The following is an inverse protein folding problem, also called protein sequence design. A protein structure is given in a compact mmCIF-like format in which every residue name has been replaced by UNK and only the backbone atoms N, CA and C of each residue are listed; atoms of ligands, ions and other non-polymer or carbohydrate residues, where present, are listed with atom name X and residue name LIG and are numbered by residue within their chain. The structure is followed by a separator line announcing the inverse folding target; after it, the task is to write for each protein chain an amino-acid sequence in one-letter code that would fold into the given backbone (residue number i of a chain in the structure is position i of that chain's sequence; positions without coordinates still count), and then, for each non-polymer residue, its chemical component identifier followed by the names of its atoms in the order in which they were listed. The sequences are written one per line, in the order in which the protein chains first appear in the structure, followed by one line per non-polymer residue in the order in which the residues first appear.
data_IF_473947206740
#
_entry.id   IF_473947206740
#
_cell.length_a   1.000
_cell.length_b   1.000
_cell.length_c   1.000
_cell.angle_alpha   90.00
_cell.angle_beta   90.00
_cell.angle_gamma   90.00
#
_symmetry.space_group_name_H-M   'P 1'
#
loop_
_entity.id
_entity.type
_entity.pdbx_description
1 polymer ?
#
# COMPACT_ATOMS: atom_id res chain seq x y z
N UNK A 1 20.69 46.17 -15.28
CA UNK A 1 21.74 45.18 -14.60
C UNK A 1 20.66 44.54 -13.55
N UNK A 2 20.99 43.47 -12.86
CA UNK A 2 19.97 42.83 -12.16
C UNK A 2 21.09 41.79 -11.74
N UNK A 3 21.13 42.06 -9.68
CA UNK A 3 22.10 41.35 -9.43
C UNK A 3 20.96 39.90 -9.18
N UNK A 4 21.85 38.74 -9.23
CA UNK A 4 21.33 37.66 -9.10
C UNK A 4 21.81 37.24 -7.83
N UNK A 5 21.03 37.38 -6.42
CA UNK A 5 21.91 36.52 -5.36
C UNK A 5 21.98 35.10 -5.20
N UNK A 6 23.13 34.88 -4.86
CA UNK A 6 23.25 33.09 -4.93
C UNK A 6 22.48 32.64 -3.53
N UNK A 7 22.34 31.95 -3.76
CA UNK A 7 21.94 31.44 -2.43
C UNK A 7 22.56 30.53 -2.49
N UNK A 8 23.14 30.38 -0.90
CA UNK A 8 24.57 29.95 -0.22
C UNK A 8 24.37 28.36 -0.65
N UNK A 9 24.79 27.50 -0.94
CA UNK A 9 24.34 25.91 -0.36
C UNK A 9 24.87 25.96 1.09
N UNK A 10 23.97 25.02 2.13
CA UNK A 10 24.44 24.50 3.28
C UNK A 10 25.86 24.00 3.18
N UNK A 11 26.89 24.93 4.09
CA UNK A 11 28.28 24.28 4.57
C UNK A 11 28.08 23.42 5.36
N UNK A 12 29.28 22.02 5.01
CA UNK A 12 29.08 20.91 5.72
C UNK A 12 29.03 21.17 7.40
N UNK A 13 28.16 20.54 7.90
CA UNK A 13 27.87 20.65 9.19
C UNK A 13 29.20 20.89 10.16
N UNK A 14 29.91 21.68 11.07
CA UNK A 14 30.68 21.54 11.91
C UNK A 14 31.22 21.26 12.86
N UNK A 15 29.75 21.19 13.96
CA UNK A 15 29.42 20.65 14.94
C UNK A 15 28.28 19.84 15.39
N UNK A 16 28.08 18.98 16.71
CA UNK A 16 27.16 17.86 16.93
C UNK A 16 25.99 19.04 17.19
N UNK A 17 25.58 20.28 17.01
CA UNK A 17 24.69 21.13 17.33
C UNK A 17 23.68 21.28 15.89
N UNK A 18 24.55 21.48 14.89
CA UNK A 18 24.53 21.53 13.31
C UNK A 18 23.76 20.49 12.62
N UNK A 19 24.44 19.18 13.23
CA UNK A 19 24.06 17.85 12.96
C UNK A 19 22.77 17.26 13.64
N UNK A 20 22.36 17.63 14.99
CA UNK A 20 20.75 17.62 15.52
C UNK A 20 19.99 18.68 15.30
N UNK A 21 20.02 19.65 14.59
CA UNK A 21 19.81 20.52 13.60
C UNK A 21 18.91 20.09 12.20
N UNK A 22 19.65 19.25 11.90
CA UNK A 22 19.53 18.92 10.29
C UNK A 22 18.61 17.23 10.74
N UNK A 23 18.73 16.74 11.88
CA UNK A 23 17.92 15.37 12.03
C UNK A 23 16.59 15.96 12.46
N UNK A 24 16.43 16.99 12.45
CA UNK A 24 15.01 17.29 12.97
C UNK A 24 13.66 17.53 11.25
N UNK A 25 14.21 17.18 10.24
CA UNK A 25 13.72 17.92 8.94
C UNK A 25 12.34 15.91 8.72
N UNK A 26 10.95 16.42 8.76
CA UNK A 26 10.07 15.58 8.80
C UNK A 26 9.35 15.64 7.26
N UNK A 27 8.75 14.63 6.93
CA UNK A 27 8.06 14.76 5.45
C UNK A 27 7.24 16.11 5.23
N UNK A 28 6.75 17.08 6.38
CA UNK A 28 6.15 18.07 6.54
C UNK A 28 7.24 19.29 6.25
N UNK A 29 8.43 19.58 6.62
CA UNK A 29 9.36 20.03 6.01
C UNK A 29 9.97 20.02 4.51
N UNK A 30 10.14 18.87 4.25
CA UNK A 30 10.48 18.63 2.98
C UNK A 30 9.76 19.10 2.07
N UNK A 31 8.28 19.09 2.15
CA UNK A 31 6.66 19.42 1.11
C UNK A 31 6.96 20.60 1.59
N UNK A 32 7.36 21.52 2.23
CA UNK A 32 7.39 22.84 2.33
C UNK A 32 8.09 23.81 1.94
N UNK A 33 9.48 22.74 1.27
CA UNK A 33 10.05 23.82 0.45
C UNK A 33 10.41 23.42 -1.14
N UNK A 34 9.52 22.30 -1.24
CA UNK A 34 8.93 22.23 -2.48
C UNK A 34 7.70 23.01 -3.44
N UNK A 35 7.15 23.43 -2.14
CA UNK A 35 6.05 24.26 -2.42
C UNK A 35 5.97 25.38 -2.19
N UNK A 36 6.85 26.36 -2.27
CA UNK A 36 7.46 27.35 -2.19
C UNK A 36 7.47 28.61 -3.48
N UNK A 37 5.86 28.45 -3.87
CA UNK A 37 5.71 29.34 -4.61
C UNK A 37 3.79 29.38 -4.23
N UNK A 38 3.48 30.76 -3.97
CA UNK A 38 2.03 30.79 -4.19
C UNK A 38 0.97 30.49 -3.04
N UNK A 39 1.31 31.26 -1.54
CA UNK A 39 0.25 31.44 -0.87
C UNK A 39 -0.86 32.54 -1.65
N UNK A 40 -1.97 32.48 -2.12
CA UNK A 40 -3.03 33.13 -2.01
C UNK A 40 -4.13 32.50 -1.37
N UNK A 41 -4.59 33.40 -0.15
CA UNK A 41 -5.71 32.93 0.37
C UNK A 41 -7.17 33.29 -0.21
N UNK A 42 -7.80 31.85 -0.71
CA UNK A 42 -9.12 31.40 -1.01
C UNK A 42 -9.78 31.33 0.02
N UNK A 43 -10.72 32.58 0.16
CA UNK A 43 -11.88 32.18 1.27
C UNK A 43 -12.96 31.11 0.72
N UNK A 44 -12.84 30.05 1.08
CA UNK A 44 -14.12 28.91 0.35
C UNK A 44 -15.60 29.67 1.26
N UNK A 45 -16.34 29.84 0.55
CA UNK A 45 -17.69 29.60 0.00
C UNK A 45 -18.16 28.32 -0.04
N UNK A 46 -18.65 27.90 1.54
CA UNK A 46 -19.57 26.20 1.31
C UNK A 46 -20.97 26.55 0.78
N UNK A 47 -20.75 25.75 -0.45
CA UNK A 47 -22.16 26.05 -1.09
C UNK A 47 -22.17 24.57 -0.68
N UNK A 48 -24.09 23.93 -0.95
CA UNK A 48 -24.06 22.72 -0.53
C UNK A 48 -24.01 21.62 -1.83
N UNK A 49 -23.16 20.95 -1.08
CA UNK A 49 -22.99 19.64 -1.62
C UNK A 49 -24.36 18.71 -2.28
N UNK A 50 -24.64 18.84 -3.84
CA UNK A 50 -25.38 18.36 -4.31
C UNK A 50 -24.98 16.91 -4.56
N UNK A 51 -25.13 15.94 -3.84
CA UNK A 51 -24.72 14.72 -3.70
C UNK A 51 -24.98 14.22 -5.57
N UNK A 52 -23.74 14.48 -6.32
CA UNK A 52 -23.54 13.82 -7.56
C UNK A 52 -23.80 12.69 -7.57
N UNK A 53 -24.61 11.77 -7.91
CA UNK A 53 -24.69 10.11 -8.52
C UNK A 53 -23.46 9.93 -9.08
N UNK A 54 -22.60 9.22 -8.24
CA UNK A 54 -21.32 8.52 -8.55
C UNK A 54 -21.42 7.65 -10.03
N UNK A 55 -20.60 7.66 -10.75
CA UNK A 55 -20.66 7.12 -11.82
C UNK A 55 -20.74 5.57 -11.86
N UNK A 56 -21.50 4.64 -12.18
CA UNK A 56 -21.00 3.45 -11.66
C UNK A 56 -19.82 2.59 -11.98
N UNK A 57 -19.20 3.51 -13.21
CA UNK A 57 -17.67 2.78 -13.59
C UNK A 57 -16.57 3.12 -12.50
N UNK A 58 -16.52 3.78 -11.82
CA UNK A 58 -15.62 4.17 -10.37
C UNK A 58 -14.81 2.67 -10.31
N UNK A 59 -13.50 3.23 -10.49
CA UNK A 59 -12.77 2.10 -9.91
C UNK A 59 -11.87 2.49 -8.43
N UNK A 60 -11.51 1.79 -7.90
CA UNK A 60 -10.44 1.99 -6.33
C UNK A 60 -9.04 0.93 -6.74
N UNK A 61 -7.58 1.27 -6.73
CA UNK A 61 -6.85 0.36 -6.87
C UNK A 61 -6.33 0.95 -4.91
N UNK A 62 -5.96 0.16 -4.31
CA UNK A 62 -5.61 0.40 -2.77
C UNK A 62 -4.02 -0.53 -3.31
N UNK A 63 -3.01 0.15 -2.90
CA UNK A 63 -1.85 -0.60 -2.64
C UNK A 63 -1.02 -0.05 -1.59
N UNK A 64 -0.76 -1.22 -0.64
CA UNK A 64 -0.07 -1.17 0.78
C UNK A 64 1.71 -1.31 0.18
N UNK A 65 1.97 -0.26 0.54
CA UNK A 65 3.83 0.03 0.62
C UNK A 65 4.18 -0.98 1.88
N UNK A 66 4.15 -1.70 1.57
CA UNK A 66 3.95 -2.75 2.88
C UNK A 66 5.51 -3.15 3.21
N UNK A 67 5.56 -3.49 4.37
CA UNK A 67 6.93 -3.67 5.59
C UNK A 67 7.42 -2.66 5.92
N UNK A 68 6.48 -1.51 5.89
CA UNK A 68 7.11 -0.23 6.71
C UNK A 68 8.47 0.42 6.15
N UNK A 69 8.44 1.63 5.93
CA UNK A 69 9.74 2.90 5.55
C UNK A 69 9.74 4.05 6.40
N UNK A 70 11.41 4.13 6.74
CA UNK A 70 11.04 5.66 7.53
C UNK A 70 11.42 6.51 6.82
N UNK A 71 11.11 7.95 7.48
CA UNK A 71 11.58 8.98 6.55
C UNK A 71 13.10 9.23 6.35
N UNK A 72 13.87 8.67 7.06
CA UNK A 72 15.44 8.21 7.32
C UNK A 72 15.58 8.17 5.57
N UNK A 73 15.45 6.66 5.31
CA UNK A 73 15.19 5.92 4.14
C UNK A 73 14.70 7.05 3.20
N UNK A 74 13.88 7.08 2.93
CA UNK A 74 12.69 7.69 2.04
C UNK A 74 12.26 9.54 2.17
N UNK A 75 11.77 9.97 2.77
CA UNK A 75 11.51 11.55 2.96
C UNK A 75 12.83 12.77 3.11
N UNK A 76 13.53 12.09 3.85
CA UNK A 76 14.33 13.00 4.53
C UNK A 76 15.65 12.86 3.01
N UNK A 77 16.41 14.31 3.35
CA UNK A 77 17.39 14.42 2.19
C UNK A 77 18.12 13.08 1.96
N UNK A 78 18.92 12.56 2.05
CA UNK A 78 19.85 11.26 1.99
C UNK A 78 18.89 10.07 1.69
N UNK A 79 17.49 10.24 2.13
CA UNK A 79 16.98 9.39 1.92
C UNK A 79 15.98 9.30 -0.03
N UNK A 80 16.27 10.80 -0.38
CA UNK A 80 15.28 10.44 -1.45
C UNK A 80 15.57 10.45 -2.81
N UNK A 81 16.79 9.58 -3.13
CA UNK A 81 17.39 9.12 -4.14
C UNK A 81 16.95 7.18 -3.93
N UNK A 82 16.20 7.00 -3.30
CA UNK A 82 15.69 5.96 -2.83
C UNK A 82 14.35 5.46 -3.05
N UNK A 83 13.52 7.01 -3.43
CA UNK A 83 11.91 6.97 -4.13
C UNK A 83 11.92 8.22 -5.14
N UNK A 84 12.81 8.10 -6.19
CA UNK A 84 12.81 8.99 -7.17
C UNK A 84 11.53 9.39 -8.11
N UNK A 85 10.54 8.25 -7.83
CA UNK A 85 9.65 7.96 -8.88
C UNK A 85 8.25 8.38 -7.94
N UNK A 86 7.56 7.93 -5.85
CA UNK A 86 7.32 8.64 -5.85
C UNK A 86 7.34 9.99 -5.55
N UNK A 87 8.55 10.56 -5.45
CA UNK A 87 8.70 12.37 -5.37
C UNK A 87 8.37 13.24 -6.68
N UNK A 88 8.80 12.29 -8.18
CA UNK A 88 9.12 13.32 -9.48
C UNK A 88 7.95 13.08 -10.17
N UNK A 89 7.03 11.36 -9.93
CA UNK A 89 5.95 11.19 -10.79
C UNK A 89 4.61 11.44 -10.04
N UNK A 90 4.38 10.98 -8.98
CA UNK A 90 3.47 10.28 -8.04
C UNK A 90 2.50 11.90 -7.30
N UNK A 91 3.72 11.85 -6.28
CA UNK A 91 3.06 13.42 -5.35
C UNK A 91 2.88 14.57 -6.24
N UNK A 92 3.31 15.08 -7.34
CA UNK A 92 3.16 15.87 -8.14
C UNK A 92 1.51 15.73 -8.88
N UNK A 93 1.11 14.26 -8.84
CA UNK A 93 -0.73 14.26 -9.65
C UNK A 93 -0.99 13.77 -8.15
N UNK A 94 -0.47 14.10 -6.90
CA UNK A 94 -1.74 13.22 -5.94
C UNK A 94 -2.21 14.69 -4.71
N UNK A 95 -2.93 14.38 -3.88
CA UNK A 95 -3.04 14.77 -2.56
C UNK A 95 -2.01 13.77 -1.63
N UNK A 96 -1.39 14.29 -1.22
CA UNK A 96 -0.18 13.55 -0.06
C UNK A 96 -0.60 14.01 1.67
N UNK A 97 -0.82 12.93 1.99
CA UNK A 97 -0.76 12.88 3.99
C UNK A 97 0.17 12.71 4.23
N UNK A 98 0.82 13.15 4.87
CA UNK A 98 1.79 13.50 5.88
C UNK A 98 1.82 12.71 7.10
N UNK A 99 0.89 12.24 7.57
CA UNK A 99 0.70 12.15 9.16
C UNK A 99 -0.54 11.28 9.19
N UNK A 100 -0.22 9.93 8.86
CA UNK A 100 -1.64 8.74 8.85
C UNK A 100 -1.27 7.73 10.38
N UNK A 101 -1.83 8.06 10.91
CA UNK A 101 -1.82 7.26 12.53
C UNK A 101 -2.24 5.90 12.85
N UNK A 102 -1.41 4.63 13.05
CA UNK A 102 -1.85 3.84 13.02
C UNK A 102 -2.29 3.73 14.83
N UNK A 103 -3.09 3.13 15.32
CA UNK A 103 -3.46 3.10 16.64
C UNK A 103 -3.37 1.36 17.46
N UNK A 104 -3.29 0.81 16.31
CA UNK A 104 -3.52 -0.91 16.21
C UNK A 104 -1.92 -1.62 16.41
N UNK A 105 -1.94 -3.09 16.36
CA UNK A 105 -1.52 -3.90 16.47
C UNK A 105 -0.43 -3.44 15.39
N UNK A 106 0.82 -3.13 15.60
CA UNK A 106 1.89 -3.41 14.23
C UNK A 106 2.88 -4.47 13.97
N UNK A 107 1.90 -5.43 13.24
CA UNK A 107 2.43 -6.16 12.39
C UNK A 107 1.20 -6.03 11.47
N UNK A 108 1.99 -7.07 10.29
CA UNK A 108 1.34 -6.53 8.77
C UNK A 108 0.42 -6.87 8.86
N UNK A 109 0.05 -8.70 8.84
CA UNK A 109 -0.80 -8.79 8.56
C UNK A 109 -2.61 -8.31 9.03
N UNK A 110 -2.28 -8.25 10.43
CA UNK A 110 -2.83 -7.58 11.51
C UNK A 110 -3.61 -6.15 11.52
N UNK A 111 -2.52 -5.31 10.93
CA UNK A 111 -2.69 -3.93 10.56
C UNK A 111 -3.07 -3.53 9.26
N UNK A 112 -2.85 -4.73 8.03
CA UNK A 112 -3.52 -4.69 7.03
C UNK A 112 -5.24 -5.31 6.44
N UNK A 113 -5.41 -5.80 7.79
CA UNK A 113 -6.60 -6.35 7.79
C UNK A 113 -7.70 -4.76 8.81
N UNK A 114 -6.93 -4.45 9.45
CA UNK A 114 -7.38 -3.48 10.63
C UNK A 114 -7.43 -2.23 9.20
N UNK A 115 -6.50 -1.98 8.01
CA UNK A 115 -7.09 -0.86 6.84
C UNK A 115 -8.19 -1.84 6.58
N UNK A 116 -8.10 -2.93 6.40
CA UNK A 116 -9.39 -3.44 5.05
C UNK A 116 -10.89 -3.74 6.20
N UNK A 117 -11.02 -3.66 7.12
CA UNK A 117 -11.87 -3.71 7.90
C UNK A 117 -12.40 -2.09 8.37
N UNK A 118 -11.18 -0.86 8.66
CA UNK A 118 -12.01 0.01 9.32
C UNK A 118 -11.92 0.00 10.72
N UNK A 119 -11.27 -0.79 11.27
CA UNK A 119 -11.00 -1.84 13.25
C UNK A 119 -10.02 -1.82 13.37
N UNK A 120 -9.46 -1.66 14.17
CA UNK A 120 -8.41 -2.02 14.86
C UNK A 120 -8.50 -3.40 15.47
N UNK A 121 -7.66 -4.77 14.66
CA UNK A 121 -8.14 -5.48 15.14
C UNK A 121 -7.34 -6.32 15.80
N UNK A 122 -7.53 -7.29 16.53
CA UNK A 122 -6.80 -7.78 18.02
C UNK A 122 -5.98 -9.22 17.63
N UNK A 123 -6.34 -9.86 16.51
CA UNK A 123 -5.78 -10.81 16.53
C UNK A 123 -4.51 -11.08 16.56
N UNK A 124 -3.69 -12.85 16.57
CA UNK A 124 -2.62 -12.86 16.70
C UNK A 124 -2.06 -12.55 15.08
N UNK A 125 -0.89 -11.58 15.20
CA UNK A 125 -0.34 -11.85 13.58
C UNK A 125 0.19 -13.05 12.87
N UNK A 126 0.41 -13.49 13.52
CA UNK A 126 0.56 -15.18 12.38
C UNK A 126 -0.31 -16.13 12.69
N UNK A 127 -1.82 -15.64 13.30
CA UNK A 127 -2.51 -16.70 13.32
C UNK A 127 -3.65 -17.62 11.77
N UNK A 128 -3.48 -16.68 10.62
CA UNK A 128 -3.54 -17.21 9.39
C UNK A 128 -5.20 -16.82 9.84
N UNK A 129 -5.89 -16.07 11.04
CA UNK A 129 -7.38 -16.35 11.05
C UNK A 129 -7.68 -14.87 10.34
N UNK A 130 -9.53 -15.21 9.77
CA UNK A 130 -10.47 -13.73 8.88
C UNK A 130 -10.38 -12.82 10.09
N UNK A 131 -10.16 -11.83 9.59
CA UNK A 131 -10.65 -10.26 10.73
C UNK A 131 -12.46 -10.61 11.04
N UNK A 132 -12.24 -10.12 12.84
CA UNK A 132 -13.43 -10.01 13.29
C UNK A 132 -14.48 -9.48 12.48
N UNK A 133 -14.32 -7.98 11.69
CA UNK A 133 -15.17 -7.18 11.54
C UNK A 133 -14.73 -7.11 9.94
N UNK A 134 -16.12 -7.05 8.93
CA UNK A 134 -16.39 -7.48 7.93
C UNK A 134 -15.54 -6.14 6.90
N UNK A 135 -15.04 -6.66 6.07
CA UNK A 135 -13.80 -6.20 4.99
C UNK A 135 -14.55 -5.28 4.18
N UNK A 136 -13.78 -4.54 3.49
CA UNK A 136 -14.47 -2.93 2.77
C UNK A 136 -14.58 -3.92 1.54
N UNK A 137 -14.01 -4.99 1.02
CA UNK A 137 -14.65 -6.04 0.06
C UNK A 137 -16.13 -6.80 0.29
N UNK A 138 -16.29 -6.81 1.06
CA UNK A 138 -17.85 -7.44 1.74
C UNK A 138 -18.88 -6.31 1.36
N UNK A 139 -18.24 -5.06 2.38
CA UNK A 139 -19.27 -4.10 2.20
C UNK A 139 -19.73 -4.08 0.50
N UNK A 140 -18.38 -3.46 -0.25
CA UNK A 140 -18.37 -3.87 -1.53
C UNK A 140 -19.33 -4.51 -2.32
N UNK A 141 -19.00 -5.63 -2.39
CA UNK A 141 -20.00 -7.01 -2.71
C UNK A 141 -21.26 -6.55 -2.15
N UNK A 142 -21.28 -6.66 -1.06
CA UNK A 142 -22.66 -6.73 -0.65
C UNK A 142 -23.76 -6.01 -0.47
N UNK A 143 -23.44 -4.63 0.05
CA UNK A 143 -24.26 -3.42 -0.64
C UNK A 143 -24.57 -2.62 -1.93
N UNK A 144 -23.78 -2.90 -3.15
CA UNK A 144 -23.30 -2.88 -3.89
C UNK A 144 -24.39 -3.86 -5.00
N UNK A 145 -24.16 -4.97 -4.43
CA UNK A 145 -24.61 -6.44 -5.17
C UNK A 145 -23.48 -6.57 -6.76
N UNK A 146 -22.20 -6.58 -5.76
CA UNK A 146 -20.89 -7.15 -6.80
C UNK A 146 -20.39 -8.23 -6.89
N UNK A 147 -20.36 -8.54 -8.60
CA UNK A 147 -20.30 -9.87 -8.62
C UNK A 147 -18.72 -10.13 -8.01
N UNK A 148 -18.40 -11.60 -7.53
CA UNK A 148 -16.82 -12.16 -7.13
C UNK A 148 -16.30 -11.61 -7.74
N UNK A 149 -15.76 -11.55 -9.11
CA UNK A 149 -14.89 -10.98 -10.01
C UNK A 149 -14.49 -9.62 -9.75
N UNK A 150 -15.02 -9.01 -9.43
CA UNK A 150 -14.89 -7.44 -8.82
C UNK A 150 -14.09 -6.71 -7.38
N UNK A 151 -13.97 -7.87 -7.02
CA UNK A 151 -13.20 -7.51 -5.60
C UNK A 151 -11.87 -8.71 -5.32
N UNK A 152 -10.59 -8.25 -5.69
CA UNK A 152 -9.75 -8.90 -5.46
C UNK A 152 -8.50 -8.57 -4.58
N UNK A 153 -8.03 -9.28 -4.02
CA UNK A 153 -6.84 -8.99 -3.31
C UNK A 153 -5.45 -9.76 -3.99
N UNK A 154 -4.14 -9.11 -4.29
CA UNK A 154 -3.08 -9.70 -4.70
C UNK A 154 -2.02 -9.84 -3.56
N UNK A 155 -1.56 -10.46 -2.75
CA UNK A 155 -0.22 -10.26 -1.58
C UNK A 155 0.92 -11.28 -1.52
N UNK A 156 2.11 -11.38 -1.25
CA UNK A 156 2.93 -11.86 -1.86
C UNK A 156 3.05 -13.59 -0.80
N UNK A 157 2.42 -12.94 0.54
CA UNK A 157 2.91 -13.40 1.81
C UNK A 157 1.39 -14.24 2.17
N UNK A 158 2.08 -15.33 3.04
CA UNK A 158 0.78 -16.61 3.20
C UNK A 158 -0.15 -15.46 4.38
N UNK A 159 0.52 -14.89 5.31
CA UNK A 159 -0.14 -14.37 6.41
C UNK A 159 -1.93 -13.25 5.88
N UNK A 160 -1.60 -12.91 4.64
CA UNK A 160 -2.19 -12.39 3.93
C UNK A 160 -3.55 -12.84 3.24
N UNK A 161 -3.90 -14.39 3.10
CA UNK A 161 -4.47 -15.42 2.45
C UNK A 161 -5.96 -14.94 3.21
N UNK A 162 -6.34 -14.64 4.64
CA UNK A 162 -7.88 -14.56 5.11
C UNK A 162 -7.97 -12.80 5.27
N UNK A 163 -7.59 -11.56 4.86
CA UNK A 163 -7.62 -10.16 4.81
C UNK A 163 -8.95 -10.16 3.88
N UNK A 164 -9.43 -10.91 2.72
CA UNK A 164 -10.33 -10.91 1.67
C UNK A 164 -11.76 -11.13 2.69
N UNK A 165 -11.61 -12.00 2.70
CA UNK A 165 -13.25 -12.07 4.15
C UNK A 165 -13.36 -12.13 5.15
N UNK A 166 -14.02 -11.69 5.92
CA UNK A 166 -13.99 -11.60 7.42
C UNK A 166 -15.12 -13.02 8.27
N UNK A 167 -14.95 -13.26 9.38
CA UNK A 167 -16.02 -14.25 10.44
C UNK A 167 -16.81 -13.58 10.15
N UNK A 168 -17.34 -12.13 10.07
CA UNK A 168 -18.57 -11.26 10.75
C UNK A 168 -19.58 -12.02 10.28
N UNK A 169 -20.44 -12.27 11.22
CA UNK A 169 -21.77 -13.03 10.83
C UNK A 169 -22.60 -12.42 10.10
N UNK A 170 -22.76 -11.29 10.41
CA UNK A 170 -23.52 -9.80 8.87
C UNK A 170 -23.73 -10.40 7.66
N UNK A 171 -22.13 -10.81 7.01
CA UNK A 171 -21.19 -10.65 6.21
C UNK A 171 -21.97 -12.64 5.42
N UNK A 172 -21.58 -13.30 5.69
CA UNK A 172 -21.51 -14.86 5.95
C UNK A 172 -20.15 -14.73 4.71
N UNK A 173 -20.16 -16.33 4.06
CA UNK A 173 -18.79 -16.87 3.17
C UNK A 173 -19.23 -16.25 1.92
N UNK A 174 -18.63 -15.90 1.49
CA UNK A 174 -18.39 -16.02 -0.10
C UNK A 174 -18.62 -14.46 -1.06
N UNK A 175 -18.55 -13.48 0.19
CA UNK A 175 -18.92 -12.00 0.07
C UNK A 175 -17.77 -11.13 0.22
N UNK A 176 -16.70 -11.56 0.30
CA UNK A 176 -15.40 -11.14 0.39
C UNK A 176 -14.76 -11.38 -1.12
N UNK A 177 -12.82 -10.72 -1.14
CA UNK A 177 -12.57 -10.57 -2.06
C UNK A 177 -11.86 -12.20 -2.61
N UNK A 178 -11.96 -12.12 -3.95
CA UNK A 178 -11.05 -13.42 -4.06
C UNK A 178 -9.62 -12.81 -3.89
N UNK A 179 -8.34 -14.16 -2.99
CA UNK A 179 -7.13 -13.68 -2.94
C UNK A 179 -6.61 -14.25 -3.47
N UNK A 180 -5.36 -13.90 -4.36
CA UNK A 180 -4.13 -14.36 -5.06
C UNK A 180 -3.08 -14.49 -4.04
N UNK A 181 -2.84 -15.82 -4.02
CA UNK A 181 -1.04 -15.58 -3.30
C UNK A 181 0.02 -15.98 -4.10
N UNK A 182 0.78 -15.23 -5.07
CA UNK A 182 1.36 -15.34 -6.30
C UNK A 182 2.67 -16.24 -6.21
N UNK A 183 3.31 -16.53 -4.92
CA UNK A 183 4.06 -17.27 -4.57
C UNK A 183 3.87 -18.45 -4.37
N UNK A 184 2.71 -19.04 -3.76
CA UNK A 184 2.04 -20.20 -3.81
C UNK A 184 2.09 -20.33 -5.13
N UNK A 185 0.95 -19.96 -5.44
CA UNK A 185 0.88 -20.27 -7.07
C UNK A 185 1.94 -20.70 -8.05
N UNK A 186 2.87 -20.28 -7.59
CA UNK A 186 4.45 -20.57 -8.34
C UNK A 186 5.07 -21.59 -7.81
N UNK A 187 4.93 -22.33 -6.66
CA UNK A 187 5.31 -22.71 -5.72
C UNK A 187 4.83 -24.46 -5.97
N UNK A 188 3.75 -24.37 -6.15
CA UNK A 188 2.66 -25.25 -6.59
C UNK A 188 2.73 -25.40 -8.33
N UNK A 189 3.19 -24.61 -8.86
CA UNK A 189 3.49 -24.63 -10.43
C UNK A 189 4.96 -25.46 -10.52
N UNK A 190 5.58 -25.56 -9.36
CA UNK A 190 7.14 -26.00 -9.28
C UNK A 190 7.02 -27.54 -9.33
N UNK A 191 8.08 -28.09 -9.91
CA UNK A 191 8.58 -29.30 -9.35
C UNK A 191 9.68 -29.30 -8.17
N UNK A 192 9.59 -30.18 -7.61
CA UNK A 192 10.70 -30.44 -6.05
C UNK A 192 12.05 -30.22 -7.00
N UNK A 193 12.70 -30.26 -7.73
CA UNK A 193 14.00 -29.97 -8.43
C UNK A 193 13.79 -28.35 -8.99
N UNK A 194 13.12 -27.87 -9.72
CA UNK A 194 12.82 -26.34 -9.89
C UNK A 194 12.59 -25.52 -9.22
N UNK A 195 12.23 -25.75 -7.62
CA UNK A 195 11.95 -24.89 -7.01
C UNK A 195 13.66 -23.96 -6.19
N UNK A 196 14.62 -24.59 -6.55
CA UNK A 196 15.86 -23.63 -6.22
C UNK A 196 16.24 -22.74 -6.97
N UNK A 197 15.65 -22.40 -8.59
CA UNK A 197 15.99 -21.63 -9.58
C UNK A 197 15.05 -20.40 -9.09
N UNK A 198 13.80 -20.62 -8.09
CA UNK A 198 12.65 -19.65 -7.73
C UNK A 198 13.04 -19.08 -6.42
N UNK A 199 14.09 -19.23 -5.66
CA UNK A 199 13.91 -19.27 -4.38
C UNK A 199 14.05 -17.86 -3.78
N UNK A 200 14.80 -17.47 -4.46
CA UNK A 200 14.26 -15.64 -4.43
C UNK A 200 13.01 -14.97 -4.48
N UNK A 201 12.32 -15.57 -5.60
CA UNK A 201 10.59 -15.66 -5.46
C UNK A 201 9.93 -16.00 -3.95
N UNK A 202 10.01 -16.84 -3.98
CA UNK A 202 9.71 -17.61 -3.04
C UNK A 202 10.14 -17.67 -1.41
N UNK A 203 11.37 -16.58 -1.55
CA UNK A 203 11.25 -16.19 -0.15
C UNK A 203 10.35 -15.55 0.54
N UNK A 204 10.17 -15.91 2.51
CA UNK A 204 9.60 -15.20 3.38
C UNK A 204 10.74 -15.03 4.23
N UNK A 205 10.79 -14.25 4.53
CA UNK A 205 11.76 -13.60 6.05
C UNK A 205 11.28 -14.33 7.29
N UNK A 206 10.07 -14.45 7.61
CA UNK A 206 9.34 -14.65 8.84
C UNK A 206 8.62 -16.03 8.79
N UNK A 207 7.83 -16.51 7.73
CA UNK A 207 7.15 -17.51 7.82
C UNK A 207 7.31 -18.50 7.50
N UNK A 208 6.90 -19.52 8.45
CA UNK A 208 6.96 -20.74 8.03
C UNK A 208 7.20 -21.09 6.58
N UNK A 209 7.83 -21.71 5.93
CA UNK A 209 7.85 -21.98 4.12
C UNK A 209 6.85 -22.12 4.00
N UNK A 210 6.21 -21.35 2.78
CA UNK A 210 4.76 -21.02 2.39
C UNK A 210 4.43 -23.02 1.56
N UNK A 211 5.14 -23.52 1.90
CA UNK A 211 4.73 -25.42 1.48
C UNK A 211 3.91 -26.13 2.02
N UNK A 212 3.55 -25.99 3.28
CA UNK A 212 2.29 -26.41 4.05
C UNK A 212 1.08 -26.46 3.31
N UNK A 213 0.16 -27.55 2.43
CA UNK A 213 -0.65 -27.02 1.73
C UNK A 213 -1.95 -27.14 2.35
N UNK A 214 -1.76 -26.53 3.49
CA UNK A 214 -3.11 -27.16 4.68
C UNK A 214 -4.38 -25.33 4.96
N UNK A 215 -4.18 -24.50 4.23
CA UNK A 215 -5.32 -23.51 4.75
C UNK A 215 -6.23 -23.71 3.43
N UNK A 216 -7.12 -24.09 3.54
CA UNK A 216 -8.44 -24.01 2.40
C UNK A 216 -8.92 -22.86 3.06
N UNK A 217 -8.82 -21.67 2.37
CA UNK A 217 -9.71 -20.47 2.35
C UNK A 217 -10.13 -20.28 0.94
N UNK A 218 -10.35 -18.60 0.68
CA UNK A 218 -10.95 -18.25 -0.52
C UNK A 218 -9.62 -18.10 -1.86
N UNK A 219 -8.27 -19.20 -1.34
CA UNK A 219 -7.47 -18.90 -2.71
C UNK A 219 -7.95 -19.53 -3.45
N UNK A 220 -7.03 -18.76 -5.16
CA UNK A 220 -7.40 -19.25 -6.41
C UNK A 220 -6.35 -19.85 -6.44
N UNK A 221 -6.60 -20.95 -7.12
CA UNK A 221 -5.59 -22.49 -7.56
C UNK A 221 -5.52 -22.09 -8.20
N UNK A 222 -3.99 -22.60 -9.37
CA UNK A 222 -3.29 -23.04 -10.43
C UNK A 222 -4.19 -22.29 -11.51
N UNK A 223 -4.89 -23.32 -11.66
CA UNK A 223 -6.09 -23.64 -12.77
C UNK A 223 -6.78 -22.90 -12.90
N UNK A 224 -7.56 -22.13 -11.64
CA UNK A 224 -8.42 -21.05 -11.04
C UNK A 224 -7.89 -19.78 -11.93
N UNK A 225 -6.38 -19.66 -11.81
CA UNK A 225 -5.65 -18.64 -12.09
C UNK A 225 -4.93 -18.43 -13.44
N UNK A 226 -5.07 -19.72 -14.08
CA UNK A 226 -4.55 -19.68 -15.27
C UNK A 226 -6.21 -19.64 -16.10
N UNK A 227 -6.94 -20.17 -15.84
CA UNK A 227 -8.57 -19.51 -16.62
C UNK A 227 -8.50 -18.07 -16.01
N UNK A 228 -8.68 -17.28 -15.12
CA UNK A 228 -8.98 -15.56 -14.96
C UNK A 228 -7.90 -14.98 -15.22
N UNK A 229 -6.59 -15.71 -15.93
CA UNK A 229 -5.50 -14.63 -15.97
C UNK A 229 -5.53 -14.57 -17.96
N UNK A 230 -5.87 -15.87 -18.27
CA UNK A 230 -5.65 -16.61 -19.59
C UNK A 230 -4.13 -16.53 -19.92
N UNK A 231 -3.36 -16.97 -18.85
CA UNK A 231 -2.01 -17.84 -18.61
C UNK A 231 -1.43 -18.55 -18.48
N UNK A 232 -1.21 -19.46 -19.53
CA UNK A 232 -0.86 -20.83 -18.94
C UNK A 232 0.30 -20.69 -18.14
N UNK A 233 0.50 -21.89 -17.33
CA UNK A 233 1.53 -22.60 -16.27
C UNK A 233 3.09 -22.00 -16.51
N UNK A 234 3.28 -22.56 -18.29
CA UNK A 234 4.34 -22.39 -18.24
C UNK A 234 4.75 -21.26 -18.96
N UNK A 235 3.59 -20.28 -19.60
CA UNK A 235 4.21 -18.63 -19.51
C UNK A 235 4.45 -18.48 -18.48
N UNK A 236 3.24 -18.14 -17.36
CA UNK A 236 3.57 -17.83 -16.06
C UNK A 236 4.53 -18.34 -15.36
N UNK A 237 5.29 -19.71 -15.41
CA UNK A 237 6.57 -19.62 -14.80
C UNK A 237 7.79 -19.12 -15.74
N UNK A 238 7.43 -18.95 -17.18
CA UNK A 238 8.60 -18.40 -17.51
C UNK A 238 9.08 -17.03 -17.68
N UNK A 239 7.42 -16.15 -17.01
CA UNK A 239 7.49 -14.66 -16.83
C UNK A 239 8.65 -14.88 -15.63
N UNK A 240 8.11 -15.80 -14.31
CA UNK A 240 8.58 -15.78 -13.12
C UNK A 240 10.19 -15.22 -12.94
N UNK A 241 10.67 -16.40 -14.20
CA UNK A 241 11.99 -16.77 -14.22
C UNK A 241 12.69 -15.02 -14.37
N UNK A 242 12.11 -13.98 -15.39
CA UNK A 242 12.71 -13.18 -15.48
C UNK A 242 12.40 -11.56 -14.64
N UNK A 243 11.86 -12.04 -13.05
CA UNK A 243 11.35 -11.34 -11.86
C UNK A 243 12.44 -11.31 -10.68
N UNK A 244 12.75 -10.46 -10.27
CA UNK A 244 13.66 -10.03 -8.81
C UNK A 244 13.28 -10.35 -7.74
N UNK A 245 12.07 -10.26 -7.54
CA UNK A 245 11.33 -10.12 -6.11
C UNK A 245 9.94 -11.04 -5.71
N UNK A 246 9.17 -10.96 -4.93
CA UNK A 246 7.78 -11.58 -4.47
C UNK A 246 6.90 -10.71 -5.18
N UNK A 247 7.30 -9.40 -4.71
CA UNK A 247 6.27 -8.19 -5.17
C UNK A 247 6.03 -7.51 -6.45
N UNK A 248 7.45 -7.85 -7.66
CA UNK A 248 6.99 -8.00 -8.78
C UNK A 248 6.41 -9.10 -9.42
N UNK A 249 6.39 -10.55 -8.94
CA UNK A 249 5.24 -11.09 -9.06
C UNK A 249 3.94 -10.70 -9.31
N UNK A 250 3.99 -10.29 -7.44
CA UNK A 250 2.63 -9.63 -7.06
C UNK A 250 2.17 -8.11 -8.05
N UNK A 251 2.94 -7.55 -8.48
CA UNK A 251 2.29 -6.85 -9.76
C UNK A 251 1.95 -7.50 -11.27
N UNK A 252 2.82 -8.12 -11.41
CA UNK A 252 2.72 -8.82 -12.66
C UNK A 252 0.90 -9.44 -12.60
N UNK A 253 1.06 -10.08 -11.68
CA UNK A 253 -0.28 -11.19 -11.64
C UNK A 253 -1.68 -9.90 -11.18
N UNK A 254 -1.43 -8.37 -10.67
CA UNK A 254 -2.53 -7.41 -10.63
C UNK A 254 -2.68 -7.22 -12.17
N UNK A 255 -1.53 -6.99 -12.72
CA UNK A 255 -1.44 -5.92 -14.30
C UNK A 255 -2.27 -7.22 -14.73
N UNK A 256 -2.22 -8.50 -14.61
CA UNK A 256 -3.13 -9.33 -15.71
C UNK A 256 -4.79 -9.65 -14.94
N UNK A 257 -4.61 -9.04 -13.65
CA UNK A 257 -6.18 -9.31 -13.58
C UNK A 257 -6.61 -7.68 -13.99
N UNK A 258 -6.06 -6.70 -14.04
CA UNK A 258 -6.69 -5.64 -14.62
C UNK A 258 -7.07 -5.46 -16.21
N UNK A 259 -5.93 -6.42 -16.63
CA UNK A 259 -6.36 -6.80 -18.07
C UNK A 259 -7.40 -7.62 -19.01
N UNK A 260 -7.95 -8.63 -17.71
CA UNK A 260 -8.62 -10.02 -18.08
C UNK A 260 -10.06 -9.43 -17.40
N UNK A 261 -9.98 -9.13 -15.79
CA UNK A 261 -11.05 -8.73 -15.08
C UNK A 261 -11.70 -7.39 -15.16
N UNK A 262 -10.57 -6.36 -15.31
CA UNK A 262 -10.89 -5.00 -14.77
C UNK A 262 -11.81 -5.27 -13.44
N UNK A 263 -11.33 -5.58 -12.37
CA UNK A 263 -11.81 -5.19 -11.34
C UNK A 263 -12.33 -3.97 -10.59
N UNK A 264 -13.24 -3.46 -10.03
CA UNK A 264 -13.85 -2.38 -9.61
C UNK A 264 -13.21 -2.22 -8.33
N UNK A 265 -12.83 -3.13 -7.47
CA UNK A 265 -11.86 -2.63 -6.20
C UNK A 265 -11.31 -3.69 -6.05
N UNK A 266 -9.51 -3.21 -6.37
CA UNK A 266 -8.54 -4.01 -6.51
C UNK A 266 -7.25 -3.69 -4.95
N UNK A 267 -6.66 -4.58 -4.32
CA UNK A 267 -5.81 -4.30 -3.45
C UNK A 267 -4.81 -4.88 -3.40
N UNK A 268 -3.70 -4.56 -3.82
CA UNK A 268 -1.83 -4.88 -3.79
C UNK A 268 -1.43 -5.12 -2.94
N UNK A 269 -0.70 -5.48 -1.80
CA UNK A 269 -0.24 -6.00 -0.99
C UNK A 269 1.45 -6.30 -1.41
N UNK A 270 2.23 -5.00 -0.67
CA UNK A 270 3.61 -5.59 -1.53
C UNK A 270 4.71 -5.53 -0.06
N UNK A 271 5.65 -6.17 0.00
CA UNK A 271 6.30 -6.69 1.20
C UNK A 271 7.67 -6.93 1.37
N UNK A 272 7.73 -6.77 0.14
CA UNK A 272 9.72 -6.91 0.20
C UNK A 272 10.56 -6.39 1.07
N UNK A 273 10.18 -5.15 1.53
CA UNK A 273 10.70 -4.79 2.38
C UNK A 273 10.62 -4.96 3.94
N UNK A 274 10.09 -5.91 3.60
CA UNK A 274 10.46 -7.02 5.82
C UNK A 274 11.37 -7.44 5.74
N UNK A 275 12.47 -7.59 4.68
CA UNK A 275 13.53 -7.99 4.68
C UNK A 275 14.62 -7.42 6.08
N UNK A 276 14.04 -6.20 5.96
CA UNK A 276 14.51 -5.35 7.09
C UNK A 276 14.98 -5.85 8.56
N UNK A 277 14.14 -6.81 8.88
CA UNK A 277 14.35 -7.54 9.93
C UNK A 277 15.17 -8.83 10.22
N UNK A 278 16.01 -8.63 8.43
CA UNK A 278 17.16 -9.54 8.88
C UNK A 278 18.62 -8.51 9.00
N UNK A 279 18.48 -7.72 9.31
CA UNK A 279 19.35 -6.69 9.43
C UNK A 279 20.35 -6.53 8.16
N UNK A 280 19.95 -6.48 7.27
CA UNK A 280 20.12 -6.62 5.70
C UNK A 280 20.02 -4.80 5.21
N UNK A 281 20.63 -3.82 5.75
CA UNK A 281 20.51 -2.63 5.19
C UNK A 281 20.49 -2.70 3.71
N UNK A 282 21.47 -2.93 3.05
CA UNK A 282 21.30 -2.96 1.80
C UNK A 282 19.92 -3.50 1.01
N UNK A 283 19.73 -4.67 0.99
CA UNK A 283 18.62 -5.28 1.16
C UNK A 283 17.26 -3.95 1.13
N UNK A 284 17.25 -3.92 2.84
CA UNK A 284 16.17 -3.05 2.92
C UNK A 284 16.11 -1.94 2.03
N UNK A 285 17.27 -1.18 1.46
CA UNK A 285 17.59 0.18 0.60
C UNK A 285 16.74 -0.56 -0.99
N UNK A 286 17.24 -1.32 -1.40
CA UNK A 286 16.88 -1.94 -2.76
C UNK A 286 15.57 -2.35 -2.77
N UNK A 287 14.60 -3.07 -1.50
CA UNK A 287 13.38 -3.02 -1.44
C UNK A 287 12.56 -2.01 -1.34
N UNK A 288 12.88 -0.47 -0.71
CA UNK A 288 12.23 0.41 -0.89
C UNK A 288 12.46 1.08 -1.82
N UNK A 289 13.07 1.10 -3.46
CA UNK A 289 13.65 1.31 -4.47
C UNK A 289 13.36 0.57 -5.72
N UNK A 290 12.71 -0.56 -5.52
CA UNK A 290 11.72 -1.61 -5.78
C UNK A 290 10.56 -1.63 -5.98
N UNK A 291 10.16 -0.85 -4.84
CA UNK A 291 8.40 -0.77 -4.06
C UNK A 291 8.36 1.00 -4.79
N UNK A 292 9.14 1.74 -4.62
CA UNK A 292 8.88 2.87 -5.64
C UNK A 292 8.87 3.31 -6.99
N UNK A 293 9.53 2.09 -7.45
CA UNK A 293 9.39 1.48 -9.13
C UNK A 293 8.65 1.21 -9.07
N UNK A 294 7.69 0.04 -8.79
CA UNK A 294 6.20 -0.70 -8.79
C UNK A 294 4.95 -0.17 -8.22
N UNK A 295 5.06 1.36 -7.48
CA UNK A 295 4.28 2.10 -7.32
C UNK A 295 3.88 2.88 -8.91
N UNK A 296 4.94 3.24 -9.42
CA UNK A 296 4.47 4.09 -10.49
C UNK A 296 4.38 2.71 -11.77
N UNK A 297 5.10 1.53 -11.98
CA UNK A 297 4.38 0.87 -12.50
C UNK A 297 2.82 0.92 -12.83
N UNK A 298 2.35 0.28 -11.81
CA UNK A 298 1.10 0.27 -11.33
C UNK A 298 0.35 1.63 -11.86
N UNK A 299 0.82 2.85 -11.34
CA UNK A 299 -0.10 3.58 -11.76
C UNK A 299 -0.06 4.02 -13.73
N UNK A 300 0.93 3.59 -14.08
CA UNK A 300 1.49 3.93 -15.30
C UNK A 300 0.35 2.99 -15.89
N UNK A 301 0.19 1.48 -15.74
CA UNK A 301 -0.51 0.74 -15.85
C UNK A 301 -2.57 0.62 -15.56
N UNK A 302 -2.93 1.75 -14.60
CA UNK A 302 -4.04 2.01 -14.57
C UNK A 302 -4.15 3.24 -15.26
N UNK A 303 -3.29 4.18 -16.06
CA UNK A 303 -3.12 5.00 -17.23
C UNK A 303 -3.49 4.60 -18.14
N UNK A 304 -2.48 3.51 -18.75
CA UNK A 304 -2.95 3.07 -20.03
C UNK A 304 -3.69 1.55 -20.74
N UNK A 305 -4.67 1.05 -19.01
CA UNK A 305 -5.53 0.05 -19.02
C UNK A 305 -6.70 1.20 -19.24
N UNK A 306 -7.73 0.88 -20.68
CA UNK A 306 -8.95 0.84 -21.49
C UNK A 306 -9.86 1.51 -19.73
N UNK A 307 -10.70 0.06 -19.09
CA UNK A 307 -11.03 -0.24 -18.29
C UNK A 307 -11.02 0.58 -17.05
N UNK A 308 -9.67 1.53 -16.93
CA UNK A 308 -8.91 1.86 -15.60
C UNK A 308 -8.74 3.16 -15.70
N UNK A 309 -8.22 4.11 -16.72
CA UNK A 309 -8.02 5.37 -17.52
C UNK A 309 -9.00 6.51 -17.05
N UNK A 310 -8.74 7.40 -16.51
CA UNK A 310 -9.77 8.26 -16.06
C UNK A 310 -10.65 8.24 -15.25
N UNK A 311 -10.96 6.60 -14.83
CA UNK A 311 -11.87 5.71 -13.72
C UNK A 311 -11.49 5.78 -12.40
N UNK A 312 -10.40 5.43 -12.67
CA UNK A 312 -9.67 5.10 -11.09
C UNK A 312 -9.01 6.06 -10.61
N UNK A 313 -9.44 5.89 -8.80
CA UNK A 313 -8.32 6.71 -7.78
C UNK A 313 -7.50 5.44 -7.19
N UNK A 314 -6.54 5.46 -6.93
CA UNK A 314 -5.37 5.11 -6.82
C UNK A 314 -4.84 5.46 -4.89
N UNK A 315 -4.87 4.66 -4.08
CA UNK A 315 -4.69 4.82 -2.53
C UNK A 315 -2.93 3.97 -2.56
N UNK A 316 -2.35 4.78 -2.03
CA UNK A 316 -0.99 4.40 -1.71
C UNK A 316 -0.58 4.50 -0.67
N UNK A 317 -0.04 3.26 0.47
CA UNK A 317 -0.09 4.10 1.81
C UNK A 317 0.66 2.44 2.41
N UNK A 318 1.35 2.57 3.06
CA UNK A 318 2.49 2.01 4.32
C UNK A 318 1.53 1.24 5.09
N UNK A 319 1.23 0.15 5.85
CA UNK A 319 0.51 -0.51 6.97
C UNK A 319 1.01 0.16 8.37
N UNK A 320 2.36 0.52 8.14
CA UNK A 320 2.93 1.22 9.41
C UNK A 320 4.39 1.66 9.24
N UNK A 321 4.90 2.81 10.04
CA UNK A 321 6.40 2.77 10.17
C UNK A 321 7.07 1.81 10.45
N UNK A 322 8.68 2.17 10.52
CA UNK A 322 9.68 1.47 11.13
C UNK A 322 10.20 2.66 12.61
N UNK A 323 10.93 1.71 13.67
CA UNK A 323 11.19 2.46 14.85
C UNK A 323 12.31 3.62 14.53
N UNK A 324 12.53 4.61 15.57
CA UNK A 324 13.88 5.36 15.09
C UNK A 324 14.95 4.72 15.60
N UNK A 325 16.06 5.28 15.58
CA UNK A 325 17.49 4.96 15.65
C UNK A 325 17.31 5.40 17.43
N UNK A 326 17.29 5.79 17.99
CA UNK A 326 16.98 6.14 19.52
C UNK A 326 16.73 5.68 20.41
N UNK A 327 15.50 4.74 20.22
CA UNK A 327 15.21 3.65 21.03
C UNK A 327 16.13 2.07 20.63
N UNK A 328 16.36 1.89 19.41
CA UNK A 328 16.99 1.02 19.17
C UNK A 328 18.70 0.60 19.09
N UNK A 329 19.45 1.72 19.67
CA UNK A 329 20.65 1.32 19.43
C UNK A 329 21.41 2.03 17.84
N UNK A 330 20.36 2.45 16.94
CA UNK A 330 20.89 2.61 15.50
C UNK A 330 20.64 1.77 14.85
N UNK A 331 19.75 0.73 15.53
CA UNK A 331 18.74 -0.37 14.55
C UNK A 331 17.58 -0.38 13.98
N UNK A 332 16.52 0.84 14.47
CA UNK A 332 15.57 1.56 14.05
C UNK A 332 14.86 0.87 12.53
N UNK A 333 15.37 0.87 11.79
CA UNK A 333 14.83 0.38 10.62
C UNK A 333 14.73 -1.44 11.04
N UNK A 334 15.23 -2.12 11.64
CA UNK A 334 14.96 -3.64 11.76
C UNK A 334 13.46 -3.70 12.53
N UNK A 335 12.69 -2.66 12.89
CA UNK A 335 11.40 -3.08 14.44
C UNK A 335 10.47 -2.09 13.71
N UNK A 336 9.45 -2.41 14.22
CA UNK A 336 8.02 -1.71 14.40
C UNK A 336 7.47 -1.86 15.47
N UNK A 337 8.30 -1.67 16.81
CA UNK A 337 7.59 -1.80 17.91
C UNK A 337 6.36 -0.70 18.10
N UNK A 338 5.43 -1.36 18.80
CA UNK A 338 4.12 -0.69 19.42
C UNK A 338 4.15 0.97 20.35
N UNK A 339 5.43 0.50 20.84
CA UNK A 339 5.73 2.02 21.67
C UNK A 339 6.55 3.33 20.94
N UNK A 340 7.02 2.88 19.98
CA UNK A 340 7.69 3.99 19.04
C UNK A 340 6.70 4.82 17.90
N UNK A 341 6.67 6.27 18.54
CA UNK A 341 5.29 7.03 17.70
C UNK A 341 6.08 7.16 16.01
N UNK A 342 7.39 6.46 15.82
CA UNK A 342 7.39 6.84 14.27
C UNK A 342 7.00 5.61 13.45
N UNK A 343 6.90 4.13 14.30
CA UNK A 343 6.40 3.26 13.63
C UNK A 343 5.11 3.17 13.83
N UNK A 344 4.30 3.94 14.38
CA UNK A 344 2.66 4.57 14.52
C UNK A 344 2.46 5.57 13.30
N UNK A 345 3.05 6.17 12.99
CA UNK A 345 3.18 7.40 12.06
C UNK A 345 3.66 7.26 10.45
N UNK A 346 2.59 6.81 9.39
CA UNK A 346 3.11 7.06 7.46
C UNK A 346 2.42 7.87 7.33
N UNK A 347 2.34 7.84 5.72
CA UNK A 347 2.07 8.84 5.01
C UNK A 347 0.84 8.01 4.12
N UNK A 348 0.21 8.64 3.42
CA UNK A 348 -0.64 8.26 2.30
C UNK A 348 -0.63 9.13 1.01
N UNK A 349 -0.58 8.99 -0.15
CA UNK A 349 -0.69 9.34 -1.42
C UNK A 349 -2.76 9.15 -2.17
N UNK A 350 -3.09 9.69 -2.66
CA UNK A 350 -4.57 9.76 -3.31
C UNK A 350 -3.99 10.02 -4.24
N UNK A 351 -4.73 9.51 -5.57
CA UNK A 351 -4.43 10.34 -6.89
C UNK A 351 -5.70 9.62 -8.17
N UNK A 352 -5.81 10.35 -8.61
CA UNK A 352 -7.02 9.97 -9.77
C UNK A 352 -8.00 10.89 -10.24
N UNK A 353 -9.27 10.61 -11.00
CA UNK A 353 -9.86 11.98 -11.28
C UNK A 353 -10.73 12.80 -9.98
N UNK A 354 -10.90 13.82 -10.07
CA UNK A 354 -11.36 14.89 -9.06
C UNK A 354 -10.85 14.76 -7.92
N UNK A 355 -9.23 13.96 -7.87
CA UNK A 355 -8.25 14.48 -6.30
C UNK A 355 -7.70 15.59 -6.69
N UNK A 356 -7.21 16.44 -5.93
CA UNK A 356 -6.42 17.59 -6.14
C UNK A 356 -5.14 17.00 -6.49
N UNK A 357 -4.63 17.65 -7.34
CA UNK A 357 -3.02 16.94 -7.42
C UNK A 357 -2.20 18.65 -6.93
N UNK A 358 -0.85 17.79 -6.34
CA UNK A 358 0.05 18.95 -5.58
C UNK A 358 -0.61 19.08 -4.42
N UNK A 359 -1.08 18.56 -3.60
CA UNK A 359 -1.53 19.02 -2.54
C UNK A 359 -1.00 17.84 -1.45
N UNK A 360 -0.77 19.14 -0.01
CA UNK A 360 -0.47 18.26 1.11
C UNK A 360 -1.20 18.18 2.51
N UNK A 361 -1.35 17.86 2.71
CA UNK A 361 -2.57 17.19 3.78
C UNK A 361 -1.70 16.85 5.34
N UNK A 362 -1.33 18.57 5.84
CA UNK A 362 -0.27 17.69 7.33
C UNK A 362 -0.86 18.00 8.58
N UNK A 363 -2.45 17.70 8.59
CA UNK A 363 -3.07 17.41 9.65
C UNK A 363 -3.04 15.78 10.20
N UNK A 364 -3.20 15.25 11.25
CA UNK A 364 -3.22 13.84 11.82
C UNK A 364 -4.38 13.10 11.09
N UNK A 365 -4.76 12.22 10.64
CA UNK A 365 -5.60 11.30 9.91
C UNK A 365 -5.27 10.22 10.37
N UNK A 366 -6.41 8.99 10.82
CA UNK A 366 -6.21 7.69 11.10
C UNK A 366 -6.08 6.66 10.23
N UNK A 367 -5.19 5.62 10.30
CA UNK A 367 -5.40 4.87 9.22
C UNK A 367 -6.72 4.15 9.03
N UNK A 368 -7.44 4.34 9.49
CA UNK A 368 -8.89 3.59 9.81
C UNK A 368 -9.92 4.50 8.73
N UNK A 369 -9.58 5.58 8.45
CA UNK A 369 -10.25 6.90 7.38
C UNK A 369 -10.43 6.33 6.05
N UNK A 370 -9.38 5.13 5.58
CA UNK A 370 -9.01 4.49 4.35
C UNK A 370 -10.85 3.95 4.39
N UNK A 371 -11.76 3.19 5.01
CA UNK A 371 -12.42 2.06 4.80
C UNK A 371 -13.78 3.50 4.40
N UNK A 372 -14.02 4.14 4.90
CA UNK A 372 -15.36 5.23 5.00
C UNK A 372 -14.59 5.87 3.67
N UNK A 373 -13.60 6.30 3.36
CA UNK A 373 -13.15 6.96 2.26
C UNK A 373 -13.21 6.21 1.04
N UNK A 374 -12.95 4.93 1.31
CA UNK A 374 -13.55 4.19 0.41
C UNK A 374 -14.79 4.06 -0.37
N UNK A 375 -15.76 3.76 0.93
CA UNK A 375 -16.95 3.41 0.78
C UNK A 375 -17.72 4.88 0.37
N UNK A 376 -17.50 6.17 0.41
CA UNK A 376 -17.55 7.26 -0.06
C UNK A 376 -17.59 7.47 -1.35
N UNK A 377 -16.06 6.86 -1.79
CA UNK A 377 -15.84 7.14 -3.59
C UNK A 377 -16.96 5.79 -4.27
N UNK A 378 -16.83 4.82 -3.71
CA UNK A 378 -17.30 3.46 -4.40
C UNK A 378 -18.99 3.68 -4.13
N UNK A 379 -19.67 4.32 -3.44
CA UNK A 379 -21.42 4.49 -2.75
C UNK A 379 -21.34 3.20 -2.08
N UNK A 380 -21.08 3.20 -0.62
CA UNK A 380 -21.59 2.29 0.15
C UNK A 380 -21.28 2.68 1.46
N UNK A 381 -21.84 2.25 2.72
CA UNK A 381 -21.78 2.68 3.77
C UNK A 381 -20.94 1.83 4.67
N UNK A 382 -19.45 1.84 4.89
CA UNK A 382 -19.25 1.25 5.68
C UNK A 382 -19.91 0.70 7.42
N UNK A 383 -20.71 0.52 7.79
CA UNK A 383 -21.41 0.83 9.38
C UNK A 383 -20.70 0.30 10.32
N UNK A 384 -19.91 -0.95 10.46
CA UNK A 384 -19.15 -0.87 11.59
C UNK A 384 -17.35 -0.44 11.06
N UNK A 385 -17.27 0.34 10.42
CA UNK A 385 -15.87 1.17 10.75
C UNK A 385 -15.98 2.07 11.42
N UNK A 386 -14.94 2.50 12.27
CA UNK A 386 -14.36 3.32 13.14
C UNK A 386 -13.81 4.43 12.97
N UNK A 387 -13.13 4.91 11.59
CA UNK A 387 -12.79 5.86 10.64
C UNK A 387 -14.38 6.92 10.60
N UNK A 388 -12.99 7.96 9.48
CA UNK A 388 -14.39 9.48 8.96
C UNK A 388 -13.79 9.25 7.71
N UNK A 389 -14.64 9.79 6.85
CA UNK A 389 -14.48 10.02 5.43
C UNK A 389 -13.19 11.07 5.04
N UNK A 390 -12.60 11.07 3.90
CA UNK A 390 -10.84 12.12 4.24
C UNK A 390 -12.00 13.41 3.10
N UNK A 391 -12.01 14.18 3.59
CA UNK A 391 -12.81 15.20 2.92
C UNK A 391 -11.97 15.54 1.90
N UNK A 392 -10.54 15.65 2.10
CA UNK A 392 -9.64 15.77 1.05
C UNK A 392 -9.59 15.26 -0.57
N UNK A 393 -10.60 13.96 -0.20
CA UNK A 393 -10.23 13.08 -1.22
C UNK A 393 -11.84 13.21 -1.90
N UNK A 394 -12.91 13.47 -1.60
CA UNK A 394 -14.16 13.61 -1.76
C UNK A 394 -14.70 14.59 -2.69
#
# INVERSE_FOLDING_TARGET
MAIRRRVPLPGNPQSPREIAEAISWSRRDFLSLATGASVGSALLSFAPLKALALPRSRKVVVVTFGGGARDEETFMPDGQENIPHLLTELIPQSTFFTQVVNHGILGHYVATASLATGVYETFNNFAEVPPDHPTVFEYFRKDLNRPATDAWVVAPSNGFNRIGESGARSYGRGLGAGVILPKRLLSAALSSGGRVQYAHLLRDNYETPLYTPQVKGSEVDLRQLSEILKVSVDDFTAHARTLSSPDELSVYVARQLMRQLAPSLLWITLHDMDVAHAGAYSLYIEAIQRTDRLCAEIWKGIQSEPEYAGKTTMFILPDFGRDSDSDSGGNGFQHHRTGDPLSRTTWMMVMGPGIRENAVVGRRVQSLDLVPTLGSLLGFSPQQAQGKPLPEVL
#
